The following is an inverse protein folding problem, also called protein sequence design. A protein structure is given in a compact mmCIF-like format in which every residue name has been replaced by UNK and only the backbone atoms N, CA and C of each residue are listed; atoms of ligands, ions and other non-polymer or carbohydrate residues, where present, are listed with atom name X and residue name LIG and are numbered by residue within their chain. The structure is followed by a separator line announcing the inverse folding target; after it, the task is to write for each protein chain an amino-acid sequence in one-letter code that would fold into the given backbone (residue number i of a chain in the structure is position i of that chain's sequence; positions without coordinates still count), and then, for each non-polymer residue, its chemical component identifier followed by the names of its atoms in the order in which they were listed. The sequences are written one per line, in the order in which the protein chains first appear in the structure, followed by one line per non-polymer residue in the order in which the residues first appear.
data_IF_156914719529
#
_entry.id   IF_156914719529
#
_cell.length_a   1.000
_cell.length_b   1.000
_cell.length_c   1.000
_cell.angle_alpha   90.00
_cell.angle_beta   90.00
_cell.angle_gamma   90.00
#
_symmetry.space_group_name_H-M   'P 1'
#
loop_
_entity.id
_entity.type
_entity.pdbx_description
1 polymer ?
#
# COMPACT_ATOMS: atom_id res chain seq x y z
N UNK A 1 -10.90 0.04 -8.12
CA UNK A 1 -11.27 1.16 -6.64
C UNK A 1 -12.44 2.31 -6.63
N UNK A 2 -13.42 2.10 -6.65
CA UNK A 2 -14.59 2.68 -7.09
C UNK A 2 -14.79 4.15 -6.77
N UNK A 3 -14.59 4.94 -5.81
CA UNK A 3 -14.50 6.21 -5.76
C UNK A 3 -13.51 7.10 -5.53
N UNK A 4 -12.51 6.11 -5.79
CA UNK A 4 -11.06 6.49 -5.78
C UNK A 4 -10.48 7.26 -4.08
N UNK A 5 -10.88 6.95 -3.18
CA UNK A 5 -10.80 7.35 -1.64
C UNK A 5 -9.38 7.01 -1.39
N UNK A 6 -8.24 7.07 -0.62
CA UNK A 6 -7.40 6.83 -0.21
C UNK A 6 -7.59 5.66 0.17
N UNK A 7 -6.49 4.55 0.47
CA UNK A 7 -6.74 3.33 1.15
C UNK A 7 -5.03 2.94 1.23
N UNK A 8 -4.77 3.31 2.37
CA UNK A 8 -3.70 2.33 3.29
C UNK A 8 -2.82 1.14 3.55
N UNK A 9 -2.52 -0.21 3.04
CA UNK A 9 -2.57 -1.26 3.40
C UNK A 9 -1.00 -1.54 3.75
N UNK A 10 -0.54 -2.42 4.98
CA UNK A 10 0.57 -2.42 5.04
C UNK A 10 0.68 -4.03 5.93
N UNK A 11 1.78 -4.17 5.36
CA UNK A 11 2.41 -5.77 6.25
C UNK A 11 1.41 -7.08 5.37
N UNK A 12 0.42 -7.71 6.45
CA UNK A 12 -0.45 -8.77 5.47
C UNK A 12 -1.62 -8.20 5.04
N UNK A 13 -2.27 -6.63 5.32
CA UNK A 13 -3.28 -5.89 5.05
C UNK A 13 -3.69 -6.16 3.78
N UNK A 14 -2.73 -6.27 2.80
CA UNK A 14 -2.95 -5.81 1.20
C UNK A 14 -4.10 -7.71 1.18
N UNK A 15 -3.61 -8.77 1.83
CA UNK A 15 -4.30 -9.95 1.05
C UNK A 15 -6.30 -9.42 1.24
N UNK A 16 -6.53 -8.72 2.07
CA UNK A 16 -7.78 -8.20 2.11
C UNK A 16 -7.70 -7.25 0.64
N UNK A 17 -7.08 -6.83 -0.25
CA UNK A 17 -7.53 -5.76 -1.17
C UNK A 17 -6.97 -7.28 -2.46
N UNK A 18 -6.28 -8.15 -2.16
CA UNK A 18 -6.19 -9.19 -3.22
C UNK A 18 -7.72 -9.88 -3.13
N UNK A 19 -7.86 -10.74 -1.69
CA UNK A 19 -9.58 -11.20 -1.93
C UNK A 19 -10.39 -10.40 -2.36
N UNK A 20 -10.06 -8.68 -2.52
CA UNK A 20 -11.47 -8.08 -2.44
C UNK A 20 -11.29 -8.17 -4.62
N UNK A 21 -10.03 -8.41 -5.14
CA UNK A 21 -9.53 -8.37 -6.57
C UNK A 21 -9.85 -6.69 -6.89
N UNK A 22 -8.95 -6.30 -6.42
CA UNK A 22 -9.13 -4.92 -6.61
C UNK A 22 -7.04 -4.73 -6.93
N UNK A 23 -6.57 -5.37 -6.94
CA UNK A 23 -5.02 -5.08 -7.11
C UNK A 23 -5.20 -5.21 -8.73
N UNK A 24 -5.59 -5.84 -9.64
CA UNK A 24 -5.74 -5.75 -10.63
C UNK A 24 -4.70 -4.53 -11.45
N UNK A 25 -3.73 -3.97 -11.82
CA UNK A 25 -2.80 -3.27 -12.96
C UNK A 25 -2.85 -2.46 -11.64
N UNK A 26 -2.43 -2.45 -10.39
CA UNK A 26 -2.24 -1.90 -9.24
C UNK A 26 -0.78 -1.95 -8.78
N UNK A 27 0.26 -1.38 -8.49
CA UNK A 27 1.48 -1.88 -7.85
C UNK A 27 1.42 -1.05 -6.23
N UNK A 28 2.36 -2.49 -6.09
CA UNK A 28 2.39 -2.75 -4.33
C UNK A 28 3.56 -3.43 -4.00
N UNK A 29 3.57 -2.77 -2.56
CA UNK A 29 4.85 -3.77 -1.71
C UNK A 29 3.34 -4.01 -0.61
N UNK A 30 4.22 -4.94 -0.02
CA UNK A 30 3.66 -5.53 1.37
C UNK A 30 4.51 -6.58 2.29
N UNK A 31 4.08 -7.28 2.81
CA UNK A 31 5.02 -8.03 3.87
C UNK A 31 5.54 -9.32 3.14
N UNK A 32 6.72 -9.94 2.66
CA UNK A 32 7.39 -10.21 1.45
C UNK A 32 6.60 -11.75 1.15
N UNK A 33 6.21 -12.90 2.24
CA UNK A 33 5.92 -13.62 2.29
C UNK A 33 4.21 -13.38 1.03
N UNK A 34 3.65 -12.58 1.51
CA UNK A 34 2.73 -11.91 0.95
C UNK A 34 2.92 -11.79 -0.58
N UNK A 35 3.93 -11.46 -1.14
CA UNK A 35 3.86 -11.40 -2.49
C UNK A 35 3.18 -12.30 -3.56
N UNK A 36 3.32 -13.48 -3.46
CA UNK A 36 2.11 -14.38 -3.92
C UNK A 36 1.14 -14.03 -4.04
N UNK A 37 0.16 -13.14 -3.31
CA UNK A 37 -1.23 -13.12 -3.49
C UNK A 37 -1.29 -11.71 -3.93
N UNK A 38 0.10 -10.78 -4.36
CA UNK A 38 0.08 -9.80 -4.95
C UNK A 38 -0.14 -10.01 -6.01
N UNK A 39 0.43 -11.01 -6.99
CA UNK A 39 1.08 -11.58 -8.23
C UNK A 39 -0.24 -12.14 -8.62
N UNK A 40 -1.33 -13.24 -7.91
CA UNK A 40 -2.07 -13.73 -8.15
C UNK A 40 -3.77 -13.47 -8.22
N UNK A 41 -3.20 -11.99 -7.73
CA UNK A 41 -4.59 -10.83 -8.17
C UNK A 41 -3.77 -9.80 -9.00
N UNK A 42 -2.86 -10.17 -9.82
CA UNK A 42 -2.88 -9.67 -11.24
C UNK A 42 -2.18 -8.44 -10.65
N UNK A 43 -2.00 -7.75 -9.74
CA UNK A 43 -0.93 -6.84 -9.21
C UNK A 43 0.21 -7.21 -9.47
N UNK A 44 1.11 -5.99 -9.60
CA UNK A 44 2.29 -5.26 -10.29
C UNK A 44 3.63 -5.61 -8.26
N UNK A 45 4.15 -6.64 -8.30
CA UNK A 45 4.99 -6.81 -7.03
C UNK A 45 6.42 -5.62 -7.12
N UNK A 46 6.05 -4.57 -5.49
CA UNK A 46 6.83 -3.77 -5.91
C UNK A 46 8.33 -3.77 -4.51
N UNK A 47 9.11 -4.26 -4.93
CA UNK A 47 10.51 -4.55 -3.82
C UNK A 47 10.50 -3.29 -2.82
N UNK A 48 10.54 -3.32 -1.72
CA UNK A 48 10.85 -1.82 -0.73
C UNK A 48 11.65 -2.28 0.15
N UNK A 49 12.30 -1.55 0.90
CA UNK A 49 13.13 -1.77 2.28
C UNK A 49 12.06 -1.79 3.21
N UNK A 50 12.79 -2.40 4.58
CA UNK A 50 11.44 -2.73 5.47
C UNK A 50 10.09 -1.77 6.17
N UNK A 51 11.62 -0.03 5.96
CA UNK A 51 11.26 1.52 6.26
C UNK A 51 10.75 2.25 5.21
N UNK A 52 10.68 1.39 4.19
CA UNK A 52 10.02 2.43 2.84
C UNK A 52 8.41 2.58 2.87
N UNK A 53 7.60 3.29 1.60
CA UNK A 53 6.28 3.01 1.20
C UNK A 53 6.26 3.23 0.23
N UNK A 54 5.17 2.83 -0.57
CA UNK A 54 5.39 2.48 -2.11
C UNK A 54 3.52 3.62 -2.25
N UNK A 55 3.79 4.49 -3.40
CA UNK A 55 2.26 4.93 -3.60
C UNK A 55 1.92 4.36 -5.00
N UNK A 56 0.52 4.33 -5.29
CA UNK A 56 -0.18 3.95 -6.77
C UNK A 56 -1.13 4.98 -6.61
N UNK A 57 -1.38 5.68 -7.39
CA UNK A 57 -2.12 6.90 -7.58
C UNK A 57 -3.34 6.78 -6.11
N UNK A 58 -4.01 6.46 -5.71
CA UNK A 58 -5.03 6.05 -4.79
C UNK A 58 -4.64 5.42 -3.56
N UNK A 59 -3.59 4.60 -3.66
CA UNK A 59 -3.16 3.06 -2.80
C UNK A 59 -1.30 3.17 -2.10
N UNK A 60 -1.60 3.54 -1.11
CA UNK A 60 -0.18 3.63 -0.36
C UNK A 60 0.17 2.14 0.21
N UNK A 61 1.04 1.83 0.22
CA UNK A 61 1.32 0.38 0.94
C UNK A 61 2.51 -0.25 1.15
N UNK A 62 3.16 -0.47 1.83
CA UNK A 62 4.97 -0.70 2.99
C UNK A 62 4.71 -2.17 3.45
N UNK A 63 6.16 -2.68 3.64
CA UNK A 63 6.14 -4.29 4.33
C UNK A 63 5.91 -4.21 5.33
N UNK A 64 6.21 -3.40 6.48
CA UNK A 64 6.28 -3.98 7.81
C UNK A 64 6.00 -2.11 8.48
N UNK A 65 5.49 -2.46 10.13
CA UNK A 65 6.25 -1.53 11.18
C UNK A 65 6.78 -0.59 11.07
N UNK A 66 8.30 -0.48 10.80
CA UNK A 66 9.23 -0.11 9.89
C UNK A 66 9.39 1.25 9.33
N UNK A 67 8.06 0.91 8.42
CA UNK A 67 7.81 2.38 7.77
C UNK A 67 6.73 3.24 8.50
N UNK A 68 5.97 2.90 9.36
CA UNK A 68 5.16 3.67 9.86
C UNK A 68 5.38 5.34 9.38
N UNK A 69 6.09 5.89 9.96
CA UNK A 69 6.76 7.08 9.37
C UNK A 69 6.37 7.94 8.09
N UNK A 70 7.06 6.66 6.99
CA UNK A 70 6.66 7.22 5.68
C UNK A 70 5.32 7.45 5.32
N UNK A 71 5.00 5.85 5.93
CA UNK A 71 3.16 5.36 5.25
C UNK A 71 2.09 6.13 5.74
N UNK A 72 2.17 6.54 7.20
CA UNK A 72 1.79 7.64 7.85
C UNK A 72 1.71 9.06 7.09
N UNK A 73 2.87 9.19 6.57
CA UNK A 73 2.94 10.44 6.15
C UNK A 73 2.48 10.42 4.88
N UNK A 74 2.67 9.56 3.79
CA UNK A 74 2.21 9.45 2.69
C UNK A 74 0.49 9.36 2.72
N UNK A 75 0.04 8.99 3.48
CA UNK A 75 -1.26 8.81 3.59
C UNK A 75 -1.71 9.69 3.90
N UNK A 76 -1.27 10.97 5.15
CA UNK A 76 -2.08 11.83 5.16
C UNK A 76 -1.78 12.95 4.55
N UNK A 77 -0.70 13.18 3.49
CA UNK A 77 -0.61 13.91 1.99
C UNK A 77 -1.78 13.42 1.41
N UNK A 78 -2.27 12.18 1.10
CA UNK A 78 -3.60 11.65 0.05
C UNK A 78 -4.48 12.21 0.89
N UNK A 79 -4.60 12.21 2.11
CA UNK A 79 -5.95 13.15 2.90
C UNK A 79 -6.03 14.63 2.41
N UNK A 80 -5.00 14.64 1.82
CA UNK A 80 -4.84 16.78 2.10
C UNK A 80 -4.12 17.24 3.34
N UNK A 81 -3.57 16.42 4.52
CA UNK A 81 -3.64 17.25 5.79
C UNK A 81 -2.57 17.68 5.88
N UNK A 82 -2.51 18.92 6.13
CA UNK A 82 -1.39 19.91 6.38
C UNK A 82 -0.68 19.91 7.95
N UNK A 83 0.55 19.62 7.93
CA UNK A 83 0.78 19.71 9.53
C UNK A 83 1.90 20.92 9.39
N UNK A 84 1.59 22.08 10.74
CA UNK A 84 2.19 23.06 10.83
C UNK A 84 2.63 22.97 12.57
N UNK A 85 3.91 23.70 12.19
CA UNK A 85 4.49 24.13 13.70
C UNK A 85 3.41 25.44 14.59
#
# INVERSE_FOLDING_TARGET
MKTNKPIAAICHGIQVLAAANVLENKECTAYPAVKTEVVNSKGSWVDKDVDAAHVDDNLVTAPAWPAHPEWLAKFLEMLGTKIKL
#
